data_IF_348486122330
#
_entry.id   IF_348486122330
#
_cell.length_a   1.000
_cell.length_b   1.000
_cell.length_c   1.000
_cell.angle_alpha   90.00
_cell.angle_beta   90.00
_cell.angle_gamma   90.00
#
_symmetry.space_group_name_H-M   'P 1'
#
loop_
_entity.id
_entity.type
_entity.pdbx_description
1 polymer ?
#
# COMPACT_ATOMS: atom_id res chain seq x y z
N UNK A 1 11.01 4.24 3.12
CA UNK A 1 9.58 4.51 4.04
C UNK A 1 9.19 3.92 4.12
N UNK A 2 7.90 3.50 5.32
CA UNK A 2 7.07 2.41 6.00
C UNK A 2 5.93 3.20 6.72
N UNK A 3 5.09 1.84 6.62
CA UNK A 3 3.07 2.26 7.15
C UNK A 3 3.12 1.02 7.69
N UNK A 4 2.29 1.39 8.56
CA UNK A 4 1.43 0.26 9.35
C UNK A 4 0.15 -0.17 8.58
N UNK A 5 -0.57 -1.34 8.17
CA UNK A 5 -1.67 -1.67 7.65
C UNK A 5 -2.90 -1.56 8.62
N UNK A 6 -2.57 -1.79 10.16
CA UNK A 6 -3.37 -1.37 11.10
C UNK A 6 -3.96 0.03 11.30
N UNK A 7 -2.68 0.58 11.44
CA UNK A 7 -2.56 2.27 11.47
C UNK A 7 -3.86 3.00 11.05
N UNK A 8 -3.32 2.51 9.41
CA UNK A 8 -4.15 2.99 8.32
C UNK A 8 -5.34 2.39 8.21
N UNK A 9 -6.07 1.09 8.53
CA UNK A 9 -7.24 0.73 8.19
C UNK A 9 -8.44 1.35 9.54
N UNK A 10 -7.24 1.88 10.66
CA UNK A 10 -8.21 2.86 11.82
C UNK A 10 -8.31 4.27 11.19
N UNK A 11 -7.47 4.48 10.52
CA UNK A 11 -7.56 5.96 9.89
C UNK A 11 -8.78 5.60 9.24
N UNK A 12 -8.30 5.26 8.51
CA UNK A 12 -9.63 5.03 7.46
C UNK A 12 -11.34 4.83 8.54
N UNK A 13 -11.53 4.04 9.19
CA UNK A 13 -12.54 3.89 9.73
C UNK A 13 -13.14 5.11 10.28
N UNK A 14 -12.21 5.80 11.00
CA UNK A 14 -12.63 6.54 12.06
C UNK A 14 -12.68 7.72 10.51
N UNK A 15 -12.16 8.53 9.50
CA UNK A 15 -12.17 9.22 8.63
C UNK A 15 -14.09 8.84 8.11
N UNK A 16 -14.60 8.02 8.08
CA UNK A 16 -15.46 7.01 7.49
C UNK A 16 -16.58 7.50 8.27
N UNK A 17 -16.47 6.93 9.60
CA UNK A 17 -16.90 7.32 10.80
C UNK A 17 -17.51 8.86 10.81
N UNK A 18 -16.47 9.79 10.42
CA UNK A 18 -16.37 11.47 11.46
C UNK A 18 -17.57 12.02 9.62
N UNK A 19 -17.24 11.18 8.43
CA UNK A 19 -18.10 11.45 7.10
C UNK A 19 -19.63 11.76 7.67
N UNK A 20 -19.66 9.92 7.70
CA UNK A 20 -21.35 10.09 8.17
C UNK A 20 -22.14 10.81 8.65
N UNK A 21 -21.48 11.29 10.13
CA UNK A 21 -21.56 11.85 11.10
C UNK A 21 -21.62 13.11 10.69
N UNK A 22 -20.95 13.66 9.95
CA UNK A 22 -21.08 15.16 9.09
C UNK A 22 -22.01 14.94 8.47
N UNK A 23 -22.44 14.44 7.57
CA UNK A 23 -23.35 14.12 6.42
C UNK A 23 -24.55 13.82 6.99
N UNK A 24 -24.74 13.73 8.08
CA UNK A 24 -26.04 14.20 8.98
C UNK A 24 -27.39 12.83 8.42
N UNK A 25 -26.85 11.73 8.01
CA UNK A 25 -27.42 10.44 6.96
C UNK A 25 -27.51 9.50 8.01
N UNK A 26 -28.59 8.57 7.61
CA UNK A 26 -28.76 7.10 8.48
C UNK A 26 -27.77 5.88 7.03
N UNK A 27 -27.08 5.43 7.83
CA UNK A 27 -25.80 4.63 7.55
C UNK A 27 -26.58 3.61 6.15
N UNK A 28 -27.86 3.36 5.93
CA UNK A 28 -28.66 2.67 5.24
C UNK A 28 -28.79 3.80 3.52
N UNK A 29 -28.46 4.88 3.97
CA UNK A 29 -28.70 5.68 2.80
C UNK A 29 -27.21 5.67 2.19
N UNK A 30 -25.90 5.28 2.44
CA UNK A 30 -24.54 4.72 1.24
C UNK A 30 -25.00 3.51 0.99
N UNK A 31 -24.82 3.73 -0.58
CA UNK A 31 -25.12 2.80 -1.64
C UNK A 31 -24.07 2.31 -2.15
N UNK A 32 -22.97 2.85 -2.06
CA UNK A 32 -21.52 2.35 -2.23
C UNK A 32 -19.95 3.03 -1.75
N UNK A 33 -19.43 2.14 -1.88
CA UNK A 33 -17.72 2.43 -0.95
C UNK A 33 -16.39 2.13 -2.34
N UNK A 34 -16.02 3.14 -2.23
CA UNK A 34 -14.40 3.22 -3.07
C UNK A 34 -13.54 3.23 -1.96
N UNK A 35 -12.78 2.76 -2.50
CA UNK A 35 -11.05 2.85 -2.26
C UNK A 35 -9.78 3.43 -3.33
N UNK A 36 -9.57 4.34 -2.78
CA UNK A 36 -8.23 4.29 -3.54
C UNK A 36 -6.85 4.59 -2.38
N UNK A 37 -5.81 4.27 -2.94
CA UNK A 37 -4.73 4.50 -1.87
C UNK A 37 -3.24 4.42 -3.06
N UNK A 38 -2.10 4.56 -2.44
CA UNK A 38 -1.41 5.00 -3.36
C UNK A 38 -0.55 3.41 -3.36
N UNK A 39 0.51 3.17 -4.22
CA UNK A 39 0.73 2.24 -4.98
C UNK A 39 1.51 1.16 -4.16
N UNK A 40 1.81 1.73 -2.18
CA UNK A 40 2.14 0.94 -1.64
C UNK A 40 2.03 -0.70 -1.59
N UNK A 41 3.20 -1.35 -1.49
CA UNK A 41 3.03 -2.86 -0.88
C UNK A 41 2.81 -3.06 0.51
N UNK A 42 1.86 -3.96 0.62
CA UNK A 42 1.61 -4.31 1.93
C UNK A 42 1.82 -5.78 2.39
N UNK A 43 2.12 -6.14 3.27
CA UNK A 43 3.00 -7.64 3.29
C UNK A 43 2.38 -8.23 4.60
N UNK A 44 1.35 -9.02 4.49
CA UNK A 44 0.62 -10.33 5.64
C UNK A 44 1.58 -11.33 5.67
N UNK A 45 1.68 -11.96 6.67
CA UNK A 45 1.69 -13.78 7.23
C UNK A 45 0.62 -14.58 6.76
N UNK A 46 0.68 -15.75 6.78
CA UNK A 46 -0.41 -16.82 6.28
C UNK A 46 -1.62 -17.18 7.27
N UNK A 47 -1.91 -16.10 8.37
CA UNK A 47 -3.28 -15.77 8.97
C UNK A 47 -3.67 -14.75 8.72
N UNK A 48 -2.69 -13.92 7.84
CA UNK A 48 -3.45 -12.44 7.48
C UNK A 48 -3.05 -11.29 8.41
N UNK A 49 -1.90 -11.72 9.12
CA UNK A 49 -1.13 -10.61 10.24
C UNK A 49 -0.28 -9.65 9.30
N UNK A 50 -0.19 -8.42 9.89
CA UNK A 50 1.03 -7.58 9.69
C UNK A 50 2.45 -8.71 9.70
N UNK A 51 2.87 -8.56 8.70
CA UNK A 51 4.34 -9.21 8.56
C UNK A 51 5.63 -8.05 8.26
N UNK A 52 6.50 -7.84 9.11
CA UNK A 52 7.47 -6.92 9.07
C UNK A 52 8.38 -6.99 7.79
N UNK A 53 8.33 -5.73 7.30
CA UNK A 53 9.48 -5.34 5.86
C UNK A 53 10.36 -4.81 6.14
N UNK A 54 10.47 -4.36 7.45
CA UNK A 54 11.27 -3.14 8.11
C UNK A 54 12.76 -4.10 8.98
N UNK A 55 14.20 -3.03 8.94
CA UNK A 55 15.04 -3.01 9.21
C UNK A 55 14.83 -3.20 11.10
N UNK A 56 13.81 -2.88 11.40
CA UNK A 56 13.34 -2.48 13.11
C UNK A 56 12.99 -3.94 12.86
N UNK A 57 12.42 -4.64 12.18
CA UNK A 57 12.07 -6.23 12.52
C UNK A 57 10.42 -5.94 13.74
N UNK A 58 10.09 -4.73 13.68
CA UNK A 58 8.55 -4.70 14.15
C UNK A 58 7.61 -5.13 13.24
N UNK A 59 7.21 -5.99 13.39
CA UNK A 59 5.39 -6.70 12.67
C UNK A 59 4.35 -5.19 12.33
N UNK A 60 4.16 -4.19 13.24
CA UNK A 60 3.21 -2.87 12.72
C UNK A 60 4.21 -2.53 11.48
N UNK A 61 5.14 -2.19 10.96
CA UNK A 61 6.03 -1.64 9.90
C UNK A 61 5.85 -2.57 8.64
N UNK A 62 5.11 -3.13 8.36
CA UNK A 62 4.66 -4.36 7.50
C UNK A 62 3.77 -3.32 5.88
N UNK A 63 4.32 -2.26 5.40
CA UNK A 63 4.25 -1.54 4.10
C UNK A 63 5.03 -1.23 3.90
N UNK A 64 5.76 -1.29 2.71
CA UNK A 64 6.85 -0.52 1.79
C UNK A 64 5.91 0.62 0.88
N UNK A 65 6.33 1.46 1.50
CA UNK A 65 5.37 2.83 0.43
C UNK A 65 6.04 2.83 -0.25
N UNK A 66 5.35 3.41 -1.17
CA UNK A 66 5.48 3.74 -2.73
C UNK A 66 6.68 4.39 -3.00
N UNK A 67 6.92 5.75 -2.48
CA UNK A 67 8.21 6.56 -2.76
C UNK A 67 9.68 5.73 -2.15
N UNK A 68 9.18 4.54 -1.45
CA UNK A 68 11.06 3.71 -1.24
C UNK A 68 11.85 3.27 -2.45
N UNK A 69 12.70 4.00 -1.91
CA UNK A 69 14.42 3.63 -2.54
C UNK A 69 14.85 2.41 -2.88
N UNK A 70 14.60 1.69 -2.03
CA UNK A 70 15.46 0.46 -1.15
C UNK A 70 15.53 -0.59 -2.28
N UNK A 71 14.89 -0.78 -3.54
CA UNK A 71 14.71 -1.84 -4.12
C UNK A 71 15.60 -0.98 -5.93
N UNK A 72 16.06 -0.18 -5.92
CA UNK A 72 16.92 0.17 -6.95
C UNK A 72 17.86 -0.97 -7.48
N UNK A 73 18.63 -1.58 -6.79
CA UNK A 73 19.74 -2.87 -7.53
C UNK A 73 18.74 -3.58 -7.84
N UNK A 74 17.61 -4.11 -7.47
CA UNK A 74 16.74 -5.04 -8.24
C UNK A 74 16.17 -4.42 -9.03
N UNK A 75 15.80 -3.10 -9.81
CA UNK A 75 15.07 -2.26 -10.73
C UNK A 75 16.36 -2.66 -11.81
N UNK A 76 17.17 -2.53 -11.56
CA UNK A 76 18.74 -2.38 -12.65
C UNK A 76 18.81 -3.95 -13.23
N UNK A 77 18.76 -4.64 -11.87
CA UNK A 77 19.05 -5.91 -12.54
C UNK A 77 17.65 -6.33 -13.47
N UNK A 78 16.32 -6.34 -13.55
CA UNK A 78 15.36 -6.40 -13.72
C UNK A 78 15.36 -5.56 -15.65
N UNK A 79 15.64 -4.53 -15.41
CA UNK A 79 15.90 -3.51 -16.37
C UNK A 79 16.89 -4.43 -17.73
N UNK A 80 18.08 -5.25 -16.79
CA UNK A 80 18.74 -5.69 -17.36
C UNK A 80 18.85 -6.94 -18.63
N UNK A 81 17.59 -7.53 -17.98
CA UNK A 81 16.84 -8.53 -18.89
C UNK A 81 16.07 -8.04 -20.09
N UNK A 82 15.61 -7.06 -20.38
CA UNK A 82 15.10 -6.87 -21.45
C UNK A 82 13.66 -7.43 -21.55
N UNK A 83 13.14 -7.88 -21.01
CA UNK A 83 11.89 -8.75 -20.73
C UNK A 83 10.64 -8.03 -21.49
N UNK A 84 10.30 -8.47 -22.46
CA UNK A 84 8.71 -8.07 -22.94
C UNK A 84 8.14 -7.15 -21.92
N UNK A 85 7.60 -7.54 -21.08
CA UNK A 85 6.58 -7.25 -19.77
C UNK A 85 7.14 -5.72 -19.83
N UNK A 86 8.32 -5.22 -19.95
CA UNK A 86 8.94 -3.82 -19.42
C UNK A 86 8.59 -2.92 -20.47
N UNK A 87 7.85 -3.72 -21.94
CA UNK A 87 6.93 -2.51 -22.70
C UNK A 87 6.45 -1.25 -22.58
N UNK A 88 5.20 -2.46 -21.37
CA UNK A 88 4.19 -1.23 -20.77
C UNK A 88 4.52 -0.58 -19.90
N UNK A 89 6.00 -0.61 -19.90
CA UNK A 89 6.23 0.90 -18.85
C UNK A 89 7.31 1.38 -18.90
N UNK A 90 7.06 1.95 -20.60
CA UNK A 90 8.77 2.64 -21.43
C UNK A 90 10.12 1.94 -21.35
N UNK A 91 10.02 0.47 -20.97
CA UNK A 91 11.36 -0.69 -21.13
C UNK A 91 12.33 0.02 -20.32
N UNK A 92 11.88 1.03 -19.01
CA UNK A 92 12.25 1.11 -17.98
C UNK A 92 11.44 0.60 -16.43
N UNK A 93 11.68 -0.19 -15.78
CA UNK A 93 10.80 -0.44 -14.43
C UNK A 93 11.56 0.44 -13.00
N UNK A 94 10.83 1.03 -12.86
CA UNK A 94 10.98 2.23 -11.60
C UNK A 94 11.43 1.27 -10.10
N UNK A 95 11.86 1.59 -9.19
CA UNK A 95 12.27 1.06 -7.88
C UNK A 95 11.21 1.88 -7.14
N UNK A 96 10.43 2.50 -7.56
CA UNK A 96 8.84 2.65 -6.63
C UNK A 96 8.01 2.09 -7.42
#
# INVERSE_FOLDING_TARGET
>A
VEQSSDNIWQAVCNAVRDAVNQADINPIQVKGLGFDATCSLVVLDKEGKPLTVSPSGRTEQNIIVWMDHRAIAQAERINATKHRVLDFVGGIISPE
#
